data_IF_840122314041
#
_entry.id   IF_840122314041
#
_cell.length_a   1.000
_cell.length_b   1.000
_cell.length_c   1.000
_cell.angle_alpha   90.00
_cell.angle_beta   90.00
_cell.angle_gamma   90.00
#
_symmetry.space_group_name_H-M   'P 1'
#
loop_
_entity.id
_entity.type
_entity.pdbx_description
1 polymer ?
#
# COMPACT_ATOMS: atom_id res chain seq x y z
N UNK A 1 -4.07 -8.44 -30.80
CA UNK A 1 -2.84 -7.87 -30.71
C UNK A 1 -2.54 -6.59 -31.18
N UNK A 2 -1.99 -5.95 -30.03
CA UNK A 2 -1.29 -4.60 -29.91
C UNK A 2 -0.94 -4.88 -28.41
N UNK A 3 -0.12 -3.75 -27.77
CA UNK A 3 0.29 -4.53 -26.47
C UNK A 3 -0.63 -3.70 -25.29
N UNK A 4 -0.55 -3.79 -24.01
CA UNK A 4 -1.08 -2.95 -22.76
C UNK A 4 0.54 -2.63 -22.44
N UNK A 5 0.17 -0.86 -22.51
CA UNK A 5 1.18 0.00 -21.90
C UNK A 5 0.50 0.21 -20.94
N UNK A 6 0.67 0.57 -19.31
CA UNK A 6 1.77 0.70 -18.69
C UNK A 6 1.74 1.98 -17.89
N UNK A 7 0.55 2.42 -17.25
CA UNK A 7 1.04 3.74 -15.66
C UNK A 7 0.56 2.62 -14.61
N UNK A 8 1.55 1.75 -14.35
CA UNK A 8 1.54 1.20 -12.94
C UNK A 8 3.48 1.33 -12.57
N UNK A 9 4.34 2.14 -13.39
CA UNK A 9 5.68 1.78 -13.58
C UNK A 9 6.47 3.55 -12.85
N UNK A 10 5.86 3.71 -12.32
CA UNK A 10 6.50 4.82 -10.90
C UNK A 10 6.75 4.50 -9.44
N UNK A 11 6.52 3.45 -8.83
CA UNK A 11 6.70 3.05 -7.18
C UNK A 11 7.78 2.04 -7.52
N UNK A 12 8.55 1.33 -8.72
CA UNK A 12 8.87 -0.17 -9.06
C UNK A 12 10.10 0.39 -9.84
N UNK A 13 10.87 1.17 -9.95
CA UNK A 13 12.06 1.21 -10.41
C UNK A 13 13.34 1.62 -9.52
N UNK A 14 13.58 0.56 -8.63
CA UNK A 14 15.26 0.47 -8.28
C UNK A 14 15.42 -0.72 -7.73
N UNK A 15 16.04 -1.48 -7.89
CA UNK A 15 17.02 -2.95 -7.71
C UNK A 15 16.09 -3.95 -9.44
N UNK A 16 16.87 -3.59 -10.78
CA UNK A 16 17.37 -4.63 -10.74
C UNK A 16 18.63 -3.69 -12.00
N UNK A 17 19.55 -4.10 -11.90
CA UNK A 17 20.94 -4.31 -12.00
C UNK A 17 21.99 -4.87 -11.48
N UNK A 18 21.74 -5.97 -11.53
CA UNK A 18 22.92 -7.09 -11.11
C UNK A 18 22.99 -7.28 -12.32
N UNK A 19 24.45 -7.58 -12.87
CA UNK A 19 24.47 -8.49 -14.21
C UNK A 19 24.90 -10.04 -14.43
N UNK A 20 25.09 -10.66 -15.25
CA UNK A 20 24.95 -12.09 -15.64
C UNK A 20 25.70 -13.09 -14.30
N UNK A 21 25.07 -13.29 -14.18
CA UNK A 21 25.35 -14.70 -13.14
C UNK A 21 26.72 -14.61 -13.32
N UNK A 22 27.53 -14.75 -12.22
CA UNK A 22 28.99 -15.70 -12.17
C UNK A 22 28.69 -16.75 -12.11
N UNK A 23 28.81 -17.53 -13.09
CA UNK A 23 29.23 -19.37 -13.31
C UNK A 23 29.02 -19.99 -11.94
N UNK A 24 28.71 -21.00 -11.81
CA UNK A 24 28.50 -21.73 -10.03
C UNK A 24 29.92 -22.54 -10.53
N UNK A 25 31.08 -21.49 -9.37
CA UNK A 25 31.94 -22.32 -9.24
C UNK A 25 31.86 -23.21 -7.94
N UNK A 26 31.87 -24.38 -8.37
CA UNK A 26 31.71 -25.48 -6.97
C UNK A 26 32.16 -25.18 -6.15
N UNK A 27 31.62 -25.27 -4.82
CA UNK A 27 32.19 -24.78 -3.57
C UNK A 27 33.52 -25.89 -3.10
N UNK A 28 33.54 -26.67 -3.88
CA UNK A 28 34.58 -27.64 -3.52
C UNK A 28 35.69 -27.05 -3.71
N UNK A 29 36.64 -26.54 -5.12
CA UNK A 29 37.43 -25.61 -5.96
C UNK A 29 37.82 -24.55 -5.05
N UNK A 30 36.73 -24.06 -4.50
CA UNK A 30 37.06 -22.12 -3.63
C UNK A 30 37.71 -23.18 -2.44
N UNK A 31 37.39 -24.21 -1.62
CA UNK A 31 37.84 -24.94 -0.31
C UNK A 31 39.56 -25.64 -0.47
N UNK A 32 39.10 -26.56 -1.85
CA UNK A 32 40.43 -26.89 -2.42
C UNK A 32 41.83 -25.92 -2.55
N UNK A 33 41.44 -25.10 -3.20
CA UNK A 33 42.68 -24.03 -3.00
C UNK A 33 42.52 -23.34 -2.14
N UNK A 34 42.27 -23.15 -1.38
CA UNK A 34 42.44 -21.90 0.25
C UNK A 34 43.18 -23.64 1.08
N UNK A 35 42.57 -24.43 1.10
CA UNK A 35 43.39 -25.52 1.72
C UNK A 35 44.93 -25.61 1.33
N UNK A 36 44.84 -25.81 -0.06
CA UNK A 36 46.62 -26.07 -0.32
C UNK A 36 47.07 -24.84 -0.20
N UNK A 37 47.25 -23.82 0.17
CA UNK A 37 47.62 -22.51 0.62
C UNK A 37 48.11 -22.53 1.80
N UNK A 38 47.16 -23.48 2.72
CA UNK A 38 46.94 -23.16 4.24
C UNK A 38 48.37 -24.71 4.93
N UNK A 39 48.36 -26.04 4.13
CA UNK A 39 49.34 -27.27 4.30
C UNK A 39 50.47 -26.71 4.21
N UNK A 40 50.61 -25.64 3.67
CA UNK A 40 52.39 -24.76 3.25
C UNK A 40 52.80 -23.93 4.77
N UNK A 41 51.90 -23.92 5.44
CA UNK A 41 51.84 -22.34 6.51
C UNK A 41 52.20 -23.26 8.00
N UNK A 42 51.75 -24.38 8.11
CA UNK A 42 51.74 -25.12 9.38
C UNK A 42 51.12 -24.31 10.75
N UNK A 43 50.33 -23.76 10.55
CA UNK A 43 49.94 -23.00 12.00
C UNK A 43 48.11 -23.47 11.23
N UNK A 44 48.03 -24.20 12.11
CA UNK A 44 46.41 -24.77 12.38
C UNK A 44 45.64 -23.37 13.38
N UNK A 45 45.09 -22.71 12.49
CA UNK A 45 44.35 -21.60 13.08
C UNK A 45 42.89 -22.34 12.93
N UNK A 46 41.95 -22.54 14.00
CA UNK A 46 40.73 -23.11 13.75
C UNK A 46 39.99 -21.94 13.15
N UNK A 47 39.96 -21.83 11.67
CA UNK A 47 38.79 -20.97 11.43
C UNK A 47 37.46 -21.26 11.42
N UNK A 48 37.38 -20.28 12.82
CA UNK A 48 36.02 -20.13 14.01
C UNK A 48 35.39 -18.84 12.89
N UNK A 49 34.58 -19.98 12.23
CA UNK A 49 33.73 -18.46 11.14
C UNK A 49 33.42 -18.17 12.27
N UNK A 50 33.41 -16.70 12.79
CA UNK A 50 32.99 -15.84 14.02
C UNK A 50 30.98 -15.78 13.85
N UNK A 51 30.22 -16.11 13.18
CA UNK A 51 29.12 -15.83 13.03
C UNK A 51 28.27 -17.26 14.14
N UNK A 52 29.47 -18.33 13.83
CA UNK A 52 28.75 -19.34 15.02
C UNK A 52 29.52 -19.06 16.47
N UNK A 53 29.92 -18.43 16.85
CA UNK A 53 30.38 -17.73 18.24
C UNK A 53 29.75 -16.55 18.68
N UNK A 54 28.98 -16.26 17.81
CA UNK A 54 27.97 -14.79 18.07
C UNK A 54 27.05 -14.81 18.97
N UNK A 55 26.84 -14.53 20.18
CA UNK A 55 25.47 -14.52 20.97
C UNK A 55 23.97 -14.56 20.40
N UNK A 56 23.12 -15.48 20.62
CA UNK A 56 21.96 -15.74 20.13
C UNK A 56 21.08 -14.38 19.82
N UNK A 57 21.06 -13.59 20.55
CA UNK A 57 20.91 -11.86 21.16
C UNK A 57 21.37 -10.94 19.40
N UNK A 58 22.54 -11.22 19.02
CA UNK A 58 23.40 -10.48 18.34
C UNK A 58 23.03 -11.44 17.08
N UNK A 59 22.84 -12.11 16.92
CA UNK A 59 22.57 -13.32 15.79
C UNK A 59 20.91 -12.93 15.55
N UNK A 60 20.10 -12.57 16.21
CA UNK A 60 18.48 -12.51 16.14
C UNK A 60 18.54 -10.99 15.41
N UNK A 61 19.36 -10.13 16.59
CA UNK A 61 19.62 -9.06 15.31
C UNK A 61 20.07 -8.35 14.04
N UNK A 62 20.82 -9.11 13.82
CA UNK A 62 21.57 -9.82 11.90
C UNK A 62 20.04 -10.33 11.66
N UNK A 63 19.81 -11.58 11.92
CA UNK A 63 18.36 -11.84 11.21
C UNK A 63 17.19 -10.40 11.03
N UNK A 64 17.03 -9.91 11.86
CA UNK A 64 16.07 -9.01 11.17
C UNK A 64 16.55 -8.29 10.34
N UNK A 65 17.88 -7.30 10.65
CA UNK A 65 18.37 -6.59 9.16
C UNK A 65 18.55 -7.16 7.93
N UNK A 66 18.49 -8.61 8.42
CA UNK A 66 18.80 -9.30 6.77
C UNK A 66 17.26 -9.04 5.84
N UNK A 67 16.17 -8.65 6.23
CA UNK A 67 14.99 -8.66 5.52
C UNK A 67 14.61 -7.20 5.06
N UNK A 68 13.77 -6.91 4.30
CA UNK A 68 13.52 -5.33 4.32
C UNK A 68 12.98 -4.99 5.39
N UNK A 69 13.31 -3.79 5.63
CA UNK A 69 12.42 -2.57 6.81
C UNK A 69 11.17 -3.33 7.13
N UNK A 70 10.55 -3.25 8.07
CA UNK A 70 9.08 -3.64 8.52
C UNK A 70 8.46 -1.92 8.38
N UNK A 71 7.23 -2.17 7.63
CA UNK A 71 6.17 -2.62 7.45
C UNK A 71 6.58 -3.81 6.03
N UNK A 72 7.23 -3.90 5.68
CA UNK A 72 7.07 -4.32 4.51
C UNK A 72 7.16 -5.89 4.94
N UNK A 73 5.92 -6.47 4.30
CA UNK A 73 5.44 -8.12 3.90
C UNK A 73 6.29 -8.51 3.32
N UNK A 74 6.59 -9.95 3.78
CA UNK A 74 7.49 -10.83 3.53
C UNK A 74 6.50 -11.90 3.02
N UNK A 75 7.21 -12.65 2.04
CA UNK A 75 6.78 -13.94 1.08
C UNK A 75 6.89 -15.10 2.56
N UNK A 76 5.88 -16.10 2.68
CA UNK A 76 5.75 -16.97 3.72
C UNK A 76 6.43 -18.32 2.97
N UNK A 77 7.13 -18.41 1.78
CA UNK A 77 7.96 -19.14 1.54
C UNK A 77 9.18 -18.68 0.41
N UNK A 78 10.10 -19.41 0.20
CA UNK A 78 11.11 -19.13 -1.12
C UNK A 78 11.96 -18.44 -0.58
N UNK A 79 13.43 -17.69 -0.98
CA UNK A 79 14.23 -17.24 -0.90
C UNK A 79 14.21 -16.24 0.16
N UNK A 80 12.74 -15.29 0.35
CA UNK A 80 12.88 -13.80 1.26
C UNK A 80 12.15 -14.44 1.97
N UNK A 81 11.87 -15.68 2.31
CA UNK A 81 11.63 -15.83 3.90
C UNK A 81 12.56 -15.82 5.13
N UNK A 82 11.77 -15.71 5.84
CA UNK A 82 12.76 -16.01 7.17
C UNK A 82 12.50 -17.56 7.22
N UNK A 83 11.88 -18.31 6.66
CA UNK A 83 12.32 -19.88 6.78
C UNK A 83 13.79 -20.29 6.24
N UNK A 84 14.55 -19.08 5.58
CA UNK A 84 15.90 -20.01 4.36
C UNK A 84 16.43 -19.73 5.96
N UNK A 85 16.70 -19.03 7.17
CA UNK A 85 17.61 -18.83 8.20
C UNK A 85 16.99 -20.29 8.88
N UNK A 86 15.92 -20.69 9.23
CA UNK A 86 16.01 -22.13 9.51
C UNK A 86 16.27 -23.42 8.57
N UNK A 87 17.07 -23.32 7.56
CA UNK A 87 17.56 -24.28 7.09
C UNK A 87 19.10 -23.98 6.63
N UNK A 88 20.00 -23.02 7.54
CA UNK A 88 21.12 -23.11 7.70
C UNK A 88 22.00 -24.01 8.22
N UNK A 89 21.45 -24.32 9.84
CA UNK A 89 22.10 -24.81 10.86
C UNK A 89 20.91 -25.00 12.05
N UNK A 90 21.41 -26.15 12.81
CA UNK A 90 20.44 -26.43 13.60
C UNK A 90 20.81 -25.02 15.03
N UNK A 91 21.75 -24.16 14.96
CA UNK A 91 21.65 -23.09 15.79
C UNK A 91 20.49 -21.91 15.23
N UNK A 92 21.15 -21.81 14.13
CA UNK A 92 20.33 -20.64 13.29
C UNK A 92 18.90 -20.78 13.56
N UNK A 93 18.24 -22.14 12.62
CA UNK A 93 17.25 -22.50 13.02
C UNK A 93 16.45 -22.18 14.73
N UNK A 94 17.04 -22.44 15.92
CA UNK A 94 16.97 -22.31 16.90
C UNK A 94 16.73 -20.85 17.15
N UNK A 95 17.60 -19.68 16.85
CA UNK A 95 17.86 -18.45 16.86
C UNK A 95 16.33 -18.01 16.08
N UNK A 96 16.00 -18.10 15.05
CA UNK A 96 14.98 -17.77 13.98
C UNK A 96 13.71 -17.92 14.35
N UNK A 97 13.77 -19.31 15.14
CA UNK A 97 12.85 -20.08 15.41
C UNK A 97 11.79 -19.13 16.76
N UNK A 98 13.07 -18.65 17.46
CA UNK A 98 12.19 -18.15 18.61
C UNK A 98 12.81 -16.13 18.70
N UNK A 99 12.60 -15.88 17.39
CA UNK A 99 12.79 -14.37 17.13
C UNK A 99 11.55 -13.62 16.86
N UNK A 100 10.79 -13.83 17.45
CA UNK A 100 9.32 -13.39 16.79
C UNK A 100 9.11 -12.09 15.78
N UNK A 101 10.23 -10.93 16.01
CA UNK A 101 10.03 -10.30 15.32
C UNK A 101 10.30 -10.26 13.65
N UNK A 102 11.07 -11.77 13.09
CA UNK A 102 10.69 -12.43 11.99
C UNK A 102 9.60 -12.21 11.13
N UNK A 103 8.86 -13.12 12.55
CA UNK A 103 7.81 -13.75 11.46
C UNK A 103 6.31 -12.71 11.46
N UNK A 104 6.56 -11.20 12.21
CA UNK A 104 5.44 -10.29 11.94
C UNK A 104 4.93 -9.85 10.61
N UNK A 105 5.95 -10.09 9.91
CA UNK A 105 5.75 -9.18 8.40
C UNK A 105 5.15 -10.11 7.40
N UNK A 106 4.34 -10.68 6.78
CA UNK A 106 3.78 -11.57 6.09
C UNK A 106 3.11 -10.91 4.84
N UNK A 107 3.35 -11.49 4.01
CA UNK A 107 2.60 -11.83 2.28
C UNK A 107 1.97 -13.56 1.83
N UNK A 108 0.42 -13.55 1.52
CA UNK A 108 0.31 -14.67 1.34
C UNK A 108 -0.15 -14.01 -0.32
N UNK A 109 0.38 -14.97 -1.27
CA UNK A 109 -0.41 -14.47 -2.72
C UNK A 109 -1.95 -15.72 -2.83
N UNK A 110 -3.26 -15.39 -2.72
CA UNK A 110 -4.57 -16.43 -2.79
C UNK A 110 -4.68 -16.28 -3.90
N UNK A 111 -4.19 -16.80 -5.50
CA UNK A 111 -4.47 -16.86 -7.06
C UNK A 111 -5.43 -18.20 -7.25
N UNK A 112 -6.99 -17.58 -7.66
CA UNK A 112 -7.80 -18.08 -8.11
C UNK A 112 -7.08 -19.79 -9.11
N UNK A 113 -6.33 -19.45 -9.18
CA UNK A 113 -5.88 -20.85 -9.90
C UNK A 113 -4.86 -21.79 -9.70
N UNK A 114 -4.33 -21.35 -8.26
CA UNK A 114 -3.70 -22.45 -7.69
C UNK A 114 -4.40 -23.70 -7.26
N UNK A 115 -3.68 -24.96 -7.01
CA UNK A 115 -4.07 -26.02 -6.68
C UNK A 115 -4.43 -25.47 -5.00
N UNK A 116 -5.31 -26.46 -4.37
CA UNK A 116 -6.02 -26.11 -3.30
C UNK A 116 -4.88 -26.69 -2.03
N UNK A 117 -3.49 -28.03 -2.88
CA UNK A 117 -2.60 -28.48 -1.86
C UNK A 117 -1.64 -26.45 -1.72
N UNK A 118 -1.83 -26.11 -2.43
CA UNK A 118 -0.76 -25.39 -2.48
C UNK A 118 -1.15 -24.28 -1.32
N UNK A 119 -2.73 -23.65 -1.86
CA UNK A 119 -2.93 -22.67 -0.95
C UNK A 119 -3.50 -22.71 0.55
N UNK A 120 -3.88 -24.62 0.41
CA UNK A 120 -3.77 -24.84 2.07
C UNK A 120 -1.98 -25.33 3.00
N UNK A 121 -1.32 -25.77 2.20
CA UNK A 121 0.03 -25.15 2.49
C UNK A 121 0.70 -23.52 2.84
N UNK A 122 0.30 -22.56 2.09
CA UNK A 122 0.35 -21.16 2.17
C UNK A 122 -0.43 -20.80 3.87
N UNK A 123 -1.64 -21.66 4.11
CA UNK A 123 -2.64 -21.32 5.25
C UNK A 123 -1.59 -22.12 6.51
N UNK A 124 -1.32 -23.54 6.48
CA UNK A 124 -0.66 -23.98 7.69
C UNK A 124 1.08 -22.33 7.65
N UNK A 125 1.75 -22.35 6.65
CA UNK A 125 2.53 -21.17 6.72
C UNK A 125 2.00 -19.97 7.60
N UNK A 126 1.12 -19.70 7.18
CA UNK A 126 0.36 -18.52 7.67
C UNK A 126 0.08 -18.67 8.91
N UNK A 127 -0.63 -19.34 9.72
CA UNK A 127 -1.07 -19.65 10.72
C UNK A 127 0.55 -19.96 11.75
N UNK A 128 1.77 -20.18 11.35
CA UNK A 128 2.85 -20.35 11.99
C UNK A 128 3.20 -19.48 11.93
N UNK A 129 3.60 -18.01 11.32
CA UNK A 129 4.16 -17.25 11.26
C UNK A 129 2.98 -16.06 12.37
N UNK A 130 1.86 -16.31 12.56
CA UNK A 130 0.96 -16.14 13.72
C UNK A 130 1.10 -16.16 14.96
N UNK A 131 1.26 -17.92 15.04
CA UNK A 131 1.83 -17.78 16.16
C UNK A 131 3.47 -17.37 16.95
N UNK A 132 3.82 -17.59 15.93
CA UNK A 132 5.34 -17.08 16.04
C UNK A 132 5.63 -16.08 16.47
N UNK A 133 5.02 -14.99 15.16
CA UNK A 133 5.28 -13.71 15.50
C UNK A 133 4.45 -12.55 17.42
N UNK A 134 4.67 -14.23 18.30
CA UNK A 134 4.55 -13.62 19.45
C UNK A 134 3.03 -12.55 20.23
N UNK A 135 3.68 -11.33 20.20
CA UNK A 135 2.63 -10.36 20.69
C UNK A 135 3.10 -8.96 19.77
N UNK A 136 4.45 -9.14 19.10
CA UNK A 136 4.81 -8.58 18.12
C UNK A 136 3.60 -7.79 17.47
N UNK A 137 3.57 -6.62 17.19
CA UNK A 137 2.45 -5.60 15.70
C UNK A 137 2.52 -6.62 14.41
N UNK A 138 1.24 -7.08 13.65
CA UNK A 138 1.38 -7.35 12.82
C UNK A 138 1.61 -6.39 11.10
N UNK A 139 2.12 -7.00 10.40
CA UNK A 139 2.07 -6.24 8.90
C UNK A 139 1.92 -7.50 8.30
N UNK A 140 0.17 -7.22 7.29
CA UNK A 140 -0.34 -8.62 6.66
C UNK A 140 -0.70 -8.11 5.41
N UNK A 141 0.00 -8.55 3.91
CA UNK A 141 -0.78 -8.58 2.90
C UNK A 141 -1.09 -9.73 2.47
N UNK A 142 -2.72 -9.90 1.89
CA UNK A 142 -3.54 -10.86 1.93
C UNK A 142 -4.19 -10.20 0.66
N UNK A 143 -2.96 -10.67 -0.81
CA UNK A 143 -3.30 -10.48 -2.07
C UNK A 143 -3.57 -11.74 -2.39
N UNK A 144 -5.16 -11.08 -3.29
CA UNK A 144 -5.46 -12.37 -4.30
C UNK A 144 -6.20 -12.06 -5.51
N UNK A 145 -6.38 -12.59 -6.83
CA UNK A 145 -6.61 -12.45 -8.01
C UNK A 145 -8.23 -11.86 -7.61
N UNK A 146 -8.02 -10.37 -8.67
CA UNK A 146 -9.12 -9.58 -8.43
C UNK A 146 -10.37 -10.30 -9.38
N UNK A 147 -10.20 -11.22 -9.69
CA UNK A 147 -11.51 -11.85 -10.82
C UNK A 147 -12.56 -13.24 -10.17
N UNK A 148 -11.51 -13.48 -9.02
CA UNK A 148 -12.04 -14.88 -8.08
C UNK A 148 -11.45 -15.18 -7.19
N UNK A 149 -11.94 -15.49 -5.89
CA UNK A 149 -11.61 -15.71 -4.45
C UNK A 149 -11.26 -16.99 -4.36
N UNK A 150 -10.17 -17.69 -4.04
CA UNK A 150 -9.68 -18.82 -3.69
C UNK A 150 -11.01 -19.24 -2.75
N UNK A 151 -11.45 -20.38 -2.61
CA UNK A 151 -12.27 -20.77 -1.79
C UNK A 151 -11.82 -20.83 -0.05
N UNK A 152 -10.32 -20.92 -0.06
CA UNK A 152 -9.94 -21.00 1.49
C UNK A 152 -10.03 -19.79 2.06
N UNK A 153 -9.93 -18.76 1.15
CA UNK A 153 -9.82 -17.62 1.83
C UNK A 153 -10.42 -17.30 3.12
N UNK A 154 -11.61 -17.57 3.40
CA UNK A 154 -12.17 -17.37 4.51
C UNK A 154 -11.55 -18.03 5.70
N UNK A 155 -10.88 -19.14 5.49
CA UNK A 155 -10.13 -19.71 6.86
C UNK A 155 -8.38 -18.68 7.18
N UNK A 156 -7.68 -17.77 5.83
CA UNK A 156 -7.06 -17.17 6.17
C UNK A 156 -7.41 -16.08 6.80
N UNK A 157 -8.46 -15.10 6.72
CA UNK A 157 -9.16 -14.21 7.14
C UNK A 157 -9.14 -14.18 8.13
N UNK A 158 -10.25 -15.27 8.67
CA UNK A 158 -10.83 -15.84 10.32
C UNK A 158 -9.10 -16.31 11.07
N UNK A 159 -8.22 -16.92 10.49
CA UNK A 159 -6.93 -16.84 11.25
C UNK A 159 -6.48 -15.13 11.74
N UNK A 160 -6.55 -14.57 10.56
CA UNK A 160 -6.33 -12.65 10.83
C UNK A 160 -6.63 -12.06 12.05
N UNK A 161 -8.14 -12.43 11.84
CA UNK A 161 -9.34 -12.05 12.47
C UNK A 161 -9.31 -12.25 14.22
N UNK A 162 -8.51 -12.94 14.67
CA UNK A 162 -8.06 -13.58 15.90
C UNK A 162 -7.27 -12.95 16.36
N UNK A 163 -6.46 -11.83 15.67
CA UNK A 163 -5.64 -11.15 16.32
C UNK A 163 -5.44 -9.86 15.99
N UNK A 164 -6.97 -9.33 15.74
CA UNK A 164 -6.92 -7.86 15.17
C UNK A 164 -6.39 -6.53 16.44
N UNK A 165 -6.28 -6.84 17.51
CA UNK A 165 -5.46 -6.03 18.69
C UNK A 165 -4.11 -6.01 18.62
N UNK A 166 -3.51 -6.71 17.79
CA UNK A 166 -2.44 -6.86 17.10
C UNK A 166 -1.94 -6.64 16.20
N UNK A 167 -2.70 -5.70 14.89
CA UNK A 167 -2.58 -5.45 13.82
C UNK A 167 -2.13 -3.69 13.45
N UNK A 168 -1.25 -3.26 12.69
CA UNK A 168 -0.68 -2.20 12.51
C UNK A 168 -0.47 -1.96 11.07
N UNK A 169 -0.33 -2.52 9.97
CA UNK A 169 -0.41 -2.31 8.79
C UNK A 169 -0.97 -3.62 8.00
N UNK A 170 -1.96 -3.49 7.67
CA UNK A 170 -3.04 -4.72 6.75
C UNK A 170 -3.44 -4.30 5.60
N UNK A 171 -2.75 -4.91 4.53
CA UNK A 171 -3.52 -5.04 3.36
C UNK A 171 -4.65 -6.13 2.80
N UNK A 172 -5.98 -6.03 3.07
CA UNK A 172 -6.78 -7.32 2.53
C UNK A 172 -7.90 -6.42 1.38
N UNK A 173 -6.80 -7.16 0.26
CA UNK A 173 -8.13 -7.22 -0.92
C UNK A 173 -8.71 -8.29 -0.52
N UNK A 174 -10.45 -7.86 -0.39
CA UNK A 174 -11.19 -9.35 -0.05
C UNK A 174 -12.33 -9.52 -0.91
N UNK A 175 -13.76 -9.96 -0.52
CA UNK A 175 -14.99 -10.19 -1.23
C UNK A 175 -15.52 -9.20 0.06
N UNK A 176 -16.26 -8.43 -0.12
CA UNK A 176 -17.24 -7.61 0.56
C UNK A 176 -17.51 -8.69 1.16
N UNK A 177 -18.59 -9.73 1.20
CA UNK A 177 -19.40 -10.69 1.84
C UNK A 177 -18.67 -11.26 3.29
N UNK A 178 -17.24 -11.10 3.20
CA UNK A 178 -16.31 -11.44 4.15
C UNK A 178 -15.92 -10.48 5.60
N UNK A 179 -16.30 -8.90 5.25
CA UNK A 179 -16.25 -7.89 6.72
C UNK A 179 -16.97 -8.04 7.58
N UNK A 180 -17.95 -8.88 7.67
CA UNK A 180 -18.10 -9.41 9.01
C UNK A 180 -17.35 -10.16 9.74
N UNK A 181 -16.51 -10.20 9.31
CA UNK A 181 -15.46 -10.72 9.90
C UNK A 181 -14.72 -10.40 11.31
N UNK A 182 -14.15 -8.89 10.82
CA UNK A 182 -14.08 -7.43 11.73
C UNK A 182 -15.13 -6.88 12.56
N UNK A 183 -16.78 -6.84 12.07
CA UNK A 183 -17.49 -6.04 13.25
C UNK A 183 -17.46 -6.49 14.29
N UNK A 184 -17.03 -5.12 14.97
CA UNK A 184 -17.09 -5.05 16.66
C UNK A 184 -16.03 -5.59 17.25
N UNK A 185 -14.54 -5.60 16.53
CA UNK A 185 -12.95 -6.02 16.76
C UNK A 185 -12.27 -4.71 17.37
N UNK A 186 -11.66 -4.95 18.22
CA UNK A 186 -10.93 -3.62 18.54
C UNK A 186 -9.28 -4.14 17.89
N UNK A 187 -8.96 -2.35 17.14
CA UNK A 187 -7.99 -2.87 16.22
C UNK A 187 -6.92 -1.43 17.08
N UNK A 188 -6.35 -1.19 17.96
CA UNK A 188 -6.09 -0.34 18.64
C UNK A 188 -4.88 0.42 17.67
N UNK A 189 -3.99 -0.23 17.38
CA UNK A 189 -2.78 -0.50 17.07
C UNK A 189 -2.51 0.01 15.64
N UNK A 190 -3.66 -0.68 14.41
CA UNK A 190 -4.06 -0.33 13.19
C UNK A 190 -3.36 1.34 12.66
N UNK A 191 -2.64 1.24 12.01
CA UNK A 191 -1.94 2.37 11.44
C UNK A 191 -2.18 2.36 10.41
N UNK A 192 -2.03 1.54 9.09
CA UNK A 192 -2.27 1.60 7.88
C UNK A 192 -3.29 0.47 7.27
N UNK A 193 -4.22 0.36 6.62
CA UNK A 193 -5.39 -0.37 6.05
C UNK A 193 -5.75 0.36 4.56
N UNK A 194 -5.62 -1.16 3.89
CA UNK A 194 -5.94 -1.30 2.84
C UNK A 194 -7.11 -1.69 2.49
N UNK A 195 -8.14 -1.29 2.03
CA UNK A 195 -9.35 -2.10 2.18
C UNK A 195 -9.88 -1.95 0.23
N UNK A 196 -10.07 -3.17 0.16
CA UNK A 196 -11.03 -3.16 -1.15
C UNK A 196 -12.08 -4.54 -1.64
N UNK A 197 -13.03 -4.25 -1.99
CA UNK A 197 -13.78 -5.51 -2.23
C UNK A 197 -13.25 -5.88 -3.61
N UNK A 198 -13.23 -6.86 -3.68
CA UNK A 198 -12.58 -7.91 -5.35
C UNK A 198 -13.80 -8.17 -5.93
N UNK A 199 -15.14 -8.19 -5.55
CA UNK A 199 -16.55 -8.04 -6.29
C UNK A 199 -16.84 -7.20 -5.83
N UNK A 200 -18.38 -7.11 -6.85
CA UNK A 200 -19.20 -5.44 -6.81
C UNK A 200 -20.83 -6.44 -5.41
N UNK A 201 -20.71 -6.37 -5.08
CA UNK A 201 -21.97 -7.17 -4.31
C UNK A 201 -23.50 -6.65 -5.20
N UNK A 202 -23.66 -7.72 -5.84
CA UNK A 202 -25.06 -7.74 -6.30
C UNK A 202 -26.04 -7.93 -5.65
N UNK A 203 -26.96 -6.48 -4.96
CA UNK A 203 -28.01 -6.37 -4.45
C UNK A 203 -28.27 -6.62 -2.78
N UNK A 204 -27.62 -6.33 -1.85
CA UNK A 204 -27.81 -6.35 -0.25
C UNK A 204 -27.23 -5.03 0.13
N UNK A 205 -28.16 -4.66 1.25
CA UNK A 205 -27.69 -4.26 2.06
C UNK A 205 -26.63 -4.18 3.30
N UNK A 206 -25.33 -3.69 2.77
CA UNK A 206 -24.56 -4.53 3.89
C UNK A 206 -24.07 -3.04 4.80
N UNK A 207 -23.54 -3.57 5.79
CA UNK A 207 -23.03 -2.91 7.02
C UNK A 207 -22.17 -1.26 6.82
N UNK A 208 -22.44 -0.51 7.07
CA UNK A 208 -21.41 0.99 6.77
C UNK A 208 -19.98 0.89 7.47
N UNK A 209 -19.03 1.43 6.93
CA UNK A 209 -17.64 0.99 6.87
C UNK A 209 -17.08 1.96 8.70
N UNK A 210 -18.36 2.77 8.77
CA UNK A 210 -18.19 3.32 9.97
C UNK A 210 -18.03 2.51 11.30
N UNK A 211 -18.85 1.42 11.64
CA UNK A 211 -18.75 0.52 12.32
C UNK A 211 -17.26 -0.77 12.51
N UNK A 212 -16.66 -0.56 11.45
CA UNK A 212 -15.37 -1.45 11.53
C UNK A 212 -14.01 -0.33 12.45
N UNK A 213 -14.49 0.71 12.01
CA UNK A 213 -13.66 1.85 11.99
C UNK A 213 -13.01 2.91 13.47
N UNK A 214 -14.82 2.37 14.07
CA UNK A 214 -14.59 3.56 15.33
C UNK A 214 -13.39 2.96 16.36
N UNK A 215 -13.17 1.55 15.88
CA UNK A 215 -12.37 0.66 16.65
C UNK A 215 -10.36 0.93 16.70
N UNK A 216 -10.24 1.94 15.82
CA UNK A 216 -9.31 1.87 15.16
C UNK A 216 -8.51 3.55 15.61
N UNK A 217 -8.40 4.06 16.78
CA UNK A 217 -8.21 5.20 16.48
C UNK A 217 -6.52 5.68 16.56
N UNK A 218 -5.48 5.27 16.27
CA UNK A 218 -4.70 5.42 15.78
C UNK A 218 -3.75 5.38 13.71
N UNK A 219 -5.28 4.81 13.33
CA UNK A 219 -5.71 4.41 11.84
C UNK A 219 -4.79 6.25 10.80
N UNK A 220 -4.06 6.06 10.29
CA UNK A 220 -3.17 7.37 9.94
C UNK A 220 -3.26 7.27 8.14
N UNK A 221 -3.61 6.08 7.59
CA UNK A 221 -2.96 5.84 6.41
C UNK A 221 -4.23 4.76 5.76
N UNK A 222 -4.88 5.14 4.94
CA UNK A 222 -5.84 4.70 4.25
C UNK A 222 -6.14 4.26 2.71
N UNK A 223 -5.94 3.40 2.39
CA UNK A 223 -6.09 2.76 0.83
C UNK A 223 -7.25 2.12 0.64
N UNK A 224 -8.24 2.83 -0.06
CA UNK A 224 -9.85 2.29 -0.48
C UNK A 224 -10.02 2.11 -1.72
N UNK A 225 -9.52 0.88 -2.47
CA UNK A 225 -9.91 0.43 -3.78
C UNK A 225 -10.88 -0.08 -4.32
N UNK A 226 -11.55 0.59 -5.33
CA UNK A 226 -13.11 -0.01 -5.68
C UNK A 226 -14.33 0.09 -5.22
N UNK A 227 -14.93 1.45 -5.82
CA UNK A 227 -16.61 2.03 -5.63
C UNK A 227 -16.74 1.60 -4.15
N UNK A 228 -16.59 2.49 -3.00
CA UNK A 228 -17.39 2.78 -1.38
C UNK A 228 -18.74 3.68 -1.57
N UNK A 229 -19.00 3.94 -2.97
CA UNK A 229 -20.35 5.23 -3.26
C UNK A 229 -21.58 5.44 -1.97
N UNK A 230 -21.63 4.88 -0.76
CA UNK A 230 -22.60 4.82 0.15
C UNK A 230 -21.92 4.69 1.43
N UNK A 231 -21.03 4.24 1.70
CA UNK A 231 -20.17 4.14 3.16
C UNK A 231 -19.15 4.27 3.74
N UNK A 232 -18.74 5.20 2.94
CA UNK A 232 -17.61 6.11 3.68
C UNK A 232 -17.51 7.13 4.56
N UNK A 233 -19.31 7.46 4.79
CA UNK A 233 -20.15 8.49 5.48
C UNK A 233 -19.97 7.71 6.69
N UNK A 234 -19.15 9.04 7.81
CA UNK A 234 -19.25 8.25 9.08
C UNK A 234 -17.75 7.78 9.34
N UNK A 235 -16.32 7.30 8.65
CA UNK A 235 -15.11 7.43 8.88
C UNK A 235 -14.79 8.04 10.25
N UNK A 236 -13.70 7.60 10.65
CA UNK A 236 -13.44 8.56 11.38
C UNK A 236 -11.81 9.16 11.09
N UNK A 237 -12.56 9.73 10.13
CA UNK A 237 -11.42 10.42 8.98
C UNK A 237 -10.52 11.83 9.93
N UNK A 238 -11.15 12.25 10.80
CA UNK A 238 -10.24 13.55 11.76
C UNK A 238 -8.85 12.98 11.87
N UNK A 239 -8.25 11.90 12.18
CA UNK A 239 -7.08 11.42 12.61
C UNK A 239 -6.38 10.95 11.35
N UNK A 240 -6.81 10.44 10.19
CA UNK A 240 -6.32 10.60 8.79
C UNK A 240 -5.46 11.79 7.93
N UNK A 241 -4.13 11.11 7.85
CA UNK A 241 -2.91 12.05 7.19
C UNK A 241 -2.50 11.55 6.01
N UNK A 242 -3.13 10.26 5.17
CA UNK A 242 -2.49 10.10 3.98
C UNK A 242 -3.82 8.97 3.70
N UNK A 243 -4.62 9.15 2.26
CA UNK A 243 -5.45 8.62 2.06
C UNK A 243 -5.22 8.45 0.12
N UNK A 244 -5.31 7.33 0.14
CA UNK A 244 -5.61 6.85 -1.88
C UNK A 244 -7.27 6.27 -1.84
N UNK A 245 -8.08 6.72 -2.42
CA UNK A 245 -8.86 6.39 -2.91
C UNK A 245 -9.55 6.23 -4.54
N UNK A 246 -10.29 4.64 -4.82
CA UNK A 246 -10.70 4.45 -6.59
C UNK A 246 -12.23 4.62 -6.50
N UNK A 247 -12.27 4.99 -7.56
CA UNK A 247 -13.72 5.10 -8.07
C UNK A 247 -14.65 5.76 -6.77
N UNK A 248 -14.55 7.12 -6.89
CA UNK A 248 -15.20 7.95 -5.68
C UNK A 248 -15.98 9.15 -6.85
N UNK A 249 -17.20 8.96 -6.57
CA UNK A 249 -17.76 10.44 -6.80
C UNK A 249 -17.08 11.60 -6.56
N UNK A 250 -17.10 13.05 -7.21
CA UNK A 250 -16.56 14.52 -6.91
C UNK A 250 -16.97 14.85 -5.27
N UNK A 251 -18.44 14.75 -5.41
CA UNK A 251 -18.91 14.88 -3.65
C UNK A 251 -18.46 14.09 -2.58
N UNK A 252 -17.93 12.79 -2.96
CA UNK A 252 -17.32 11.85 -1.67
C UNK A 252 -15.99 12.31 -1.30
N UNK A 253 -15.30 13.06 -2.45
CA UNK A 253 -13.91 13.42 -2.31
C UNK A 253 -14.42 14.55 -1.48
N UNK A 254 -14.85 15.89 -1.73
CA UNK A 254 -15.15 17.10 -1.30
C UNK A 254 -15.23 16.78 0.05
N UNK A 255 -16.51 15.77 1.03
CA UNK A 255 -16.89 15.06 2.50
C UNK A 255 -15.72 14.52 3.07
N UNK A 256 -14.99 13.95 2.30
CA UNK A 256 -13.35 13.27 3.12
C UNK A 256 -12.32 14.09 3.28
N UNK A 257 -12.02 15.43 2.16
CA UNK A 257 -11.50 16.57 2.43
C UNK A 257 -12.27 17.76 4.08
N UNK A 258 -13.51 17.42 3.62
CA UNK A 258 -14.04 18.17 5.12
C UNK A 258 -13.64 17.25 6.06
N UNK A 259 -13.95 16.07 6.16
CA UNK A 259 -14.38 15.47 7.46
C UNK A 259 -12.69 14.84 7.95
N UNK A 260 -11.48 14.89 7.32
CA UNK A 260 -9.95 14.77 7.20
C UNK A 260 -9.23 16.30 7.56
N UNK A 261 -9.06 16.88 8.43
CA UNK A 261 -8.36 18.34 8.30
C UNK A 261 -7.38 18.30 8.70
N UNK A 262 -6.19 16.68 9.56
CA UNK A 262 -5.25 16.93 9.18
C UNK A 262 -4.66 15.93 8.22
N UNK A 263 -5.22 15.59 7.10
CA UNK A 263 -4.66 15.23 5.72
C UNK A 263 -3.87 15.99 5.67
N UNK A 264 -2.70 15.67 4.89
CA UNK A 264 -1.54 15.31 4.38
C UNK A 264 -1.39 15.24 2.84
N UNK A 265 -1.52 13.92 2.16
CA UNK A 265 -1.57 14.11 1.48
C UNK A 265 -2.48 12.99 0.52
N UNK A 266 -3.39 13.51 -0.53
CA UNK A 266 -4.61 12.43 -0.50
C UNK A 266 -4.59 12.25 -2.51
N UNK A 267 -4.83 11.06 -2.32
CA UNK A 267 -4.90 10.43 -4.13
C UNK A 267 -6.23 9.87 -4.50
N UNK A 268 -6.91 10.54 -5.29
CA UNK A 268 -8.31 10.20 -5.78
C UNK A 268 -8.40 10.12 -7.17
N UNK A 269 -8.98 8.99 -7.49
CA UNK A 269 -9.32 8.70 -8.80
C UNK A 269 -10.98 8.36 -8.66
N UNK A 270 -10.96 9.42 -9.59
CA UNK A 270 -12.82 9.79 -9.44
C UNK A 270 -13.17 9.14 -10.69
N UNK A 271 -14.85 8.78 -10.32
CA UNK A 271 -15.36 7.82 -11.50
C UNK A 271 -16.72 9.19 -12.10
N UNK A 272 -17.31 8.61 -13.20
CA UNK A 272 -18.19 10.04 -13.64
C UNK A 272 -19.51 9.95 -12.72
N UNK A 273 -20.13 11.49 -12.95
CA UNK A 273 -21.07 12.11 -12.31
C UNK A 273 -22.31 11.40 -12.86
N UNK A 274 -22.89 10.16 -12.60
CA UNK A 274 -24.02 10.00 -13.11
C UNK A 274 -25.32 10.58 -12.41
N UNK A 275 -26.20 11.39 -13.47
CA UNK A 275 -27.19 12.17 -13.23
C UNK A 275 -28.27 11.33 -12.31
N UNK A 276 -28.20 9.84 -12.74
CA UNK A 276 -29.14 8.92 -11.72
C UNK A 276 -29.17 8.72 -9.90
N UNK A 277 -27.94 9.23 -9.67
CA UNK A 277 -27.69 9.42 -7.97
C UNK A 277 -27.57 10.67 -7.72
N UNK A 278 -28.12 11.79 -8.04
CA UNK A 278 -28.25 13.37 -8.23
C UNK A 278 -28.69 13.76 -6.80
N UNK A 279 -28.51 12.96 -5.77
CA UNK A 279 -29.55 13.09 -4.31
C UNK A 279 -28.24 13.81 -3.31
N UNK A 280 -27.37 14.32 -3.58
CA UNK A 280 -26.25 14.69 -3.08
C UNK A 280 -26.19 16.15 -3.68
N UNK A 281 -26.43 17.31 -3.22
CA UNK A 281 -26.77 18.89 -4.45
C UNK A 281 -25.67 19.30 -5.01
N UNK A 282 -26.06 19.88 -5.93
CA UNK A 282 -24.56 20.03 -7.03
C UNK A 282 -23.76 20.94 -6.09
N UNK A 283 -22.52 20.23 -5.88
CA UNK A 283 -21.02 20.81 -5.82
C UNK A 283 -20.83 22.42 -5.69
N UNK A 284 -21.92 22.53 -4.78
CA UNK A 284 -21.68 24.23 -4.20
C UNK A 284 -21.65 24.34 -2.28
N UNK A 285 -20.81 23.55 -2.39
CA UNK A 285 -20.87 24.11 -0.75
C UNK A 285 -20.69 25.59 -0.14
N UNK A 286 -21.77 25.94 0.65
CA UNK A 286 -22.04 27.46 0.88
C UNK A 286 -20.91 28.20 1.16
N UNK A 287 -19.39 27.57 1.64
CA UNK A 287 -18.50 28.47 1.86
C UNK A 287 -17.53 27.14 1.76
N UNK A 288 -16.58 28.20 1.23
CA UNK A 288 -14.95 27.88 0.80
C UNK A 288 -14.23 26.52 1.76
N UNK A 289 -14.12 25.63 1.22
CA UNK A 289 -13.20 24.38 2.37
C UNK A 289 -11.50 24.86 2.42
N UNK A 290 -11.32 25.29 3.76
CA UNK A 290 -10.14 25.30 3.94
C UNK A 290 -9.23 24.32 4.30
N UNK A 291 -8.15 24.25 3.77
CA UNK A 291 -7.33 22.63 4.32
C UNK A 291 -5.88 22.84 4.48
N UNK A 292 -5.77 23.06 5.90
CA UNK A 292 -4.09 23.97 5.89
C UNK A 292 -3.32 22.83 6.21
N UNK A 293 -3.05 21.52 6.10
CA UNK A 293 -2.17 20.39 6.16
C UNK A 293 -1.74 19.43 4.63
N UNK A 294 -3.10 20.21 3.53
CA UNK A 294 -2.70 18.83 2.33
C UNK A 294 -1.89 19.73 1.60
N UNK A 295 -0.51 19.42 1.75
CA UNK A 295 0.66 19.33 0.82
C UNK A 295 0.66 18.36 -0.79
N UNK A 296 0.06 17.20 -0.32
CA UNK A 296 0.01 16.64 -1.80
C UNK A 296 -1.43 16.14 -1.90
N UNK A 297 -1.96 17.01 -3.35
CA UNK A 297 -3.18 15.97 -3.85
C UNK A 297 -3.05 15.90 -5.30
N UNK A 298 -3.73 14.99 -5.56
CA UNK A 298 -3.35 13.45 -6.51
C UNK A 298 -4.79 13.54 -7.38
N UNK A 299 -5.16 13.93 -8.00
CA UNK A 299 -6.60 13.55 -9.16
C UNK A 299 -6.39 13.03 -10.05
N UNK A 300 -7.62 11.88 -10.58
CA UNK A 300 -7.30 11.49 -11.84
C UNK A 300 -8.60 11.07 -12.18
N UNK A 301 -8.75 10.33 -13.23
CA UNK A 301 -10.31 9.69 -14.04
C UNK A 301 -9.76 8.04 -13.63
N UNK A 302 -11.01 7.57 -12.92
CA UNK A 302 -10.83 5.98 -13.04
C UNK A 302 -10.94 5.19 -14.36
N UNK A 303 -9.90 4.45 -14.47
CA UNK A 303 -10.08 3.72 -15.98
C UNK A 303 -10.71 3.64 -17.03
N UNK A 304 -12.33 3.15 -16.36
CA UNK A 304 -13.58 2.75 -16.80
C UNK A 304 -14.46 3.90 -17.80
N UNK A 305 -14.28 5.34 -17.01
CA UNK A 305 -14.72 6.35 -16.71
C UNK A 305 -15.22 6.51 -18.29
N UNK A 306 -16.35 6.51 -18.87
CA UNK A 306 -17.01 6.81 -20.11
C UNK A 306 -16.64 8.64 -20.35
N UNK A 307 -16.67 9.12 -19.27
CA UNK A 307 -16.45 10.92 -19.57
C UNK A 307 -15.92 11.16 -18.32
N UNK A 308 -15.28 12.32 -18.26
CA UNK A 308 -14.50 13.30 -17.25
C UNK A 308 -15.14 13.37 -16.07
N UNK A 309 -14.70 13.26 -15.00
CA UNK A 309 -15.10 13.59 -13.52
C UNK A 309 -15.04 15.14 -13.79
N UNK A 310 -16.24 15.84 -12.86
CA UNK A 310 -16.29 17.78 -12.67
C UNK A 310 -15.08 18.16 -12.10
N UNK A 311 -13.74 18.34 -12.81
CA UNK A 311 -12.48 18.50 -11.73
C UNK A 311 -12.86 20.13 -11.43
N UNK A 312 -13.73 20.86 -12.68
CA UNK A 312 -13.51 22.06 -12.09
C UNK A 312 -14.39 22.26 -10.92
N UNK A 313 -15.59 21.59 -10.79
CA UNK A 313 -16.66 21.84 -9.61
C UNK A 313 -15.95 21.32 -8.08
N UNK A 314 -14.67 20.37 -8.79
CA UNK A 314 -13.71 19.56 -7.14
C UNK A 314 -12.98 20.88 -7.03
N UNK A 315 -11.90 21.39 -7.76
CA UNK A 315 -11.14 22.69 -7.57
C UNK A 315 -12.44 23.60 -7.07
N UNK A 316 -12.78 24.25 -7.23
CA UNK A 316 -13.85 25.50 -6.46
C UNK A 316 -14.22 24.99 -5.08
N UNK A 317 -14.60 24.25 -5.00
CA UNK A 317 -14.52 23.66 -3.50
C UNK A 317 -13.91 24.42 -1.96
N UNK A 318 -12.79 23.89 -2.64
CA UNK A 318 -11.07 24.61 -1.49
C UNK A 318 -10.14 26.02 -2.03
N UNK A 319 -9.72 25.99 -1.07
CA UNK A 319 -8.34 26.76 -0.38
C UNK A 319 -7.57 25.51 0.07
N UNK A 320 -6.47 25.82 -0.35
CA UNK A 320 -5.72 24.75 -0.33
C UNK A 320 -4.47 25.50 0.19
N UNK A 321 -4.07 26.06 1.16
CA UNK A 321 -2.71 26.87 1.23
C UNK A 321 -1.12 26.49 1.62
N UNK A 322 -1.49 25.39 2.07
CA UNK A 322 -0.09 24.09 2.20
C UNK A 322 0.09 23.48 1.31
N UNK A 323 -0.59 23.56 -0.08
CA UNK A 323 -0.46 22.93 -1.09
C UNK A 323 1.29 22.93 -2.10
N UNK A 324 2.09 21.96 -2.07
CA UNK A 324 3.33 22.05 -2.63
C UNK A 324 3.51 21.00 -3.73
N UNK A 325 2.44 19.88 -3.94
CA UNK A 325 2.70 19.15 -4.81
C UNK A 325 0.89 19.27 -5.80
N UNK A 326 0.84 19.22 -6.61
CA UNK A 326 -0.56 19.12 -7.68
C UNK A 326 -0.04 18.25 -8.99
N UNK A 327 -0.69 16.65 -8.76
CA UNK A 327 -1.09 16.09 -9.77
C UNK A 327 -2.02 15.80 -10.60
N UNK A 328 -2.34 16.37 -11.55
CA UNK A 328 -3.77 16.39 -12.60
C UNK A 328 -3.61 15.00 -13.69
N UNK A 329 -4.78 14.31 -13.73
CA UNK A 329 -4.73 13.09 -14.78
C UNK A 329 -5.36 13.88 -15.99
N UNK A 330 -5.06 14.34 -16.95
CA UNK A 330 -5.49 15.35 -17.81
C UNK A 330 -6.75 14.51 -19.16
N UNK A 331 -7.37 14.63 -18.62
CA UNK A 331 -8.78 14.73 -20.28
C UNK A 331 -9.64 15.67 -19.59
N UNK A 332 -9.39 16.89 -18.64
CA UNK A 332 -10.65 17.01 -17.76
C UNK A 332 -10.28 18.99 -17.01
N UNK A 333 -9.32 19.35 -17.10
CA UNK A 333 -9.06 20.51 -16.71
C UNK A 333 -8.76 21.18 -17.68
N UNK A 334 -9.70 22.72 -17.62
CA UNK A 334 -8.76 23.86 -17.98
C UNK A 334 -7.98 25.06 -17.34
N UNK A 335 -6.52 25.38 -17.68
CA UNK A 335 -5.47 25.79 -17.57
C UNK A 335 -6.22 26.99 -16.81
N UNK A 336 -7.61 28.14 -17.45
CA UNK A 336 -8.28 28.97 -16.34
C UNK A 336 -8.82 28.64 -14.81
N UNK A 337 -9.74 27.30 -15.30
CA UNK A 337 -9.73 26.90 -13.58
C UNK A 337 -8.76 26.44 -12.68
N UNK A 338 -7.62 26.20 -13.14
CA UNK A 338 -6.45 25.88 -12.36
C UNK A 338 -5.29 27.14 -11.80
N UNK A 339 -5.30 28.30 -13.01
CA UNK A 339 -4.92 29.71 -12.83
C UNK A 339 -6.09 30.20 -11.41
N UNK A 340 -7.47 30.28 -11.19
CA UNK A 340 -7.85 30.21 -10.42
C UNK A 340 -8.34 30.14 -8.99
N UNK A 341 -7.96 28.81 -8.89
CA UNK A 341 -8.14 27.68 -7.90
C UNK A 341 -5.99 27.39 -7.26
N UNK A 342 -5.15 28.17 -7.80
CA UNK A 342 -3.69 28.55 -7.12
C UNK A 342 -3.83 29.76 -6.64
N UNK A 343 -4.74 31.12 -7.24
CA UNK A 343 -4.76 32.45 -7.20
C UNK A 343 -5.54 32.07 -5.84
N UNK A 344 -6.88 31.53 -5.34
CA UNK A 344 -7.58 30.99 -4.85
C UNK A 344 -6.89 30.55 -3.24
N UNK A 345 -5.85 29.58 -3.89
CA UNK A 345 -5.22 28.98 -2.45
C UNK A 345 -4.46 29.30 -2.02
N UNK A 346 -3.29 30.50 -3.07
CA UNK A 346 -2.44 31.28 -1.96
C UNK A 346 -1.52 30.34 -1.63
N UNK A 347 -1.58 28.83 -2.42
CA UNK A 347 -0.23 27.81 -2.07
C UNK A 347 1.24 28.09 -3.13
N UNK A 348 2.21 27.85 -1.98
CA UNK A 348 3.25 27.94 -2.75
C UNK A 348 3.86 26.79 -3.78
N UNK A 349 3.06 26.63 -4.92
CA UNK A 349 3.43 25.35 -5.52
C UNK A 349 4.73 25.34 -6.24
N UNK A 350 5.69 24.23 -5.08
CA UNK A 350 6.84 23.65 -5.88
C UNK A 350 6.73 22.44 -7.17
N UNK A 351 4.97 22.11 -7.54
CA UNK A 351 5.38 20.86 -8.55
C UNK A 351 4.22 20.67 -8.66
N UNK A 352 4.06 20.88 -10.41
CA UNK A 352 2.93 20.35 -11.23
C UNK A 352 2.87 19.09 -11.84
N UNK A 353 2.24 17.98 -11.94
CA UNK A 353 2.56 17.43 -12.79
C UNK A 353 1.50 17.46 -13.61
N UNK A 354 1.19 17.44 -15.09
CA UNK A 354 -0.50 17.07 -15.58
C UNK A 354 -0.05 15.77 -16.69
N UNK A 355 -0.73 14.89 -16.47
CA UNK A 355 -0.06 13.48 -17.06
C UNK A 355 -1.83 13.60 -18.26
N UNK A 356 -1.03 13.40 -19.74
CA UNK A 356 -2.10 12.61 -20.45
C UNK A 356 -2.15 14.16 -21.37
N UNK A 357 -1.46 14.98 -21.09
CA UNK A 357 -1.54 16.58 -21.66
C UNK A 357 -1.34 16.63 -23.06
N UNK A 358 -1.94 17.52 -24.30
CA UNK A 358 -1.84 17.33 -25.52
C UNK A 358 -1.01 18.87 -25.06
N UNK A 359 -0.66 19.93 -24.06
CA UNK A 359 0.11 20.93 -23.44
C UNK A 359 1.38 20.84 -23.44
N UNK A 360 1.84 21.95 -23.99
CA UNK A 360 3.44 22.26 -24.02
C UNK A 360 3.63 23.62 -22.92
N UNK A 361 4.85 23.18 -22.29
CA UNK A 361 5.26 23.82 -21.02
C UNK A 361 5.17 25.13 -21.08
N UNK A 362 5.49 25.85 -22.16
CA UNK A 362 5.34 27.17 -22.38
C UNK A 362 3.48 28.05 -22.06
N UNK A 363 3.02 27.08 -22.87
CA UNK A 363 1.22 27.36 -22.81
C UNK A 363 1.16 27.66 -21.29
N UNK A 364 1.21 26.64 -20.81
CA UNK A 364 1.03 26.26 -18.73
C UNK A 364 1.61 27.26 -18.26
N UNK A 365 3.33 28.08 -18.64
CA UNK A 365 3.77 28.90 -17.68
C UNK A 365 3.27 30.24 -18.24
N UNK A 366 2.94 30.48 -19.20
CA UNK A 366 2.11 31.85 -20.15
C UNK A 366 0.85 32.01 -19.06
N UNK A 367 -0.53 31.24 -18.80
CA UNK A 367 -1.31 30.99 -18.19
C UNK A 367 -1.10 31.17 -16.88
N UNK A 368 -0.65 30.40 -15.85
CA UNK A 368 -0.23 29.92 -14.63
C UNK A 368 0.48 31.29 -13.88
N UNK A 369 0.37 31.74 -12.43
CA UNK A 369 1.29 32.27 -11.67
C UNK A 369 2.69 31.56 -11.93
N UNK A 370 4.01 32.16 -11.33
CA UNK A 370 4.70 31.35 -11.47
C UNK A 370 5.35 30.18 -10.47
N UNK A 371 5.48 29.08 -10.97
CA UNK A 371 5.76 27.58 -10.48
C UNK A 371 7.11 27.12 -10.62
N UNK A 372 7.55 26.52 -9.73
CA UNK A 372 9.01 25.69 -9.04
C UNK A 372 8.80 24.67 -10.59
N UNK A 373 8.59 23.67 -10.16
CA UNK A 373 8.87 22.53 -11.62
C UNK A 373 7.50 22.33 -12.22
N UNK A 374 7.42 21.75 -13.80
CA UNK A 374 6.24 21.68 -14.54
C UNK A 374 7.30 20.62 -15.23
N UNK A 375 5.93 19.23 -14.91
CA UNK A 375 6.20 18.12 -15.50
C UNK A 375 4.94 17.81 -16.76
N UNK A 376 4.94 17.64 -17.58
CA UNK A 376 3.80 17.07 -18.77
C UNK A 376 4.65 15.37 -19.51
N UNK A 377 3.46 15.13 -19.03
CA UNK A 377 3.37 13.62 -19.56
C UNK A 377 2.59 13.10 -20.34
#
# INVERSE_FOLDING_TARGET
MYPPGSINTLMAFSFYQIGPHPSRIPLESQTEAVASFYETSGMAYPWTYPIFDLPPEILSEIFVHVFPEYPQALPLNGPFSPLVLCQICRSWRAVALSTPPLWRAMKADLWSGDSDSKISKQLELFKLYLKRSGSCPLSVNLSHARKVTHRLVPQFLRALAAHTTRWEHIDLLMPFEYMYLFLGRDMPLLRSLTFGPSNYPHGRGLPRLSTLFDSAPQLTHLILTHNFFKRVFGMPFAQLTHIEADCLYVGECVEILREAPLLEVATFRMCQDIDQFAVLDPLRPASLIQHHCLHHLAVGSYHDAIEPPNLRGFLECFALPALRYLHIHERCISLPSLSDFIARSKCDLGRLHIAGATLTETVVREQLPPLGVITLE
#
